data_IF_528894827789
#
_entry.id   IF_528894827789
#
_cell.length_a   1.000
_cell.length_b   1.000
_cell.length_c   1.000
_cell.angle_alpha   90.00
_cell.angle_beta   90.00
_cell.angle_gamma   90.00
#
_symmetry.space_group_name_H-M   'P 1'
#
loop_
_entity.id
_entity.type
_entity.pdbx_description
1 polymer ?
#
# COMPACT_ATOMS: atom_id res chain seq x y z
N UNK A 1 4.48 -0.16 -26.33
CA UNK A 1 4.77 1.18 -26.09
C UNK A 1 5.13 1.56 -27.30
N UNK A 2 5.33 1.90 -28.46
CA UNK A 2 5.65 2.62 -29.58
C UNK A 2 4.63 2.91 -30.11
N UNK A 3 3.42 2.22 -30.09
CA UNK A 3 2.24 2.71 -30.87
C UNK A 3 1.70 3.82 -30.00
N UNK A 4 1.50 3.71 -29.28
CA UNK A 4 0.63 4.82 -28.04
C UNK A 4 1.37 6.13 -27.81
N UNK A 5 2.76 6.01 -27.96
CA UNK A 5 3.71 7.12 -28.51
C UNK A 5 3.44 7.89 -29.66
N UNK A 6 3.60 7.17 -30.28
CA UNK A 6 3.23 7.39 -32.22
C UNK A 6 1.60 8.29 -32.20
N UNK A 7 0.96 7.62 -31.74
CA UNK A 7 -0.46 8.35 -32.09
C UNK A 7 -0.46 9.99 -30.82
N UNK A 8 0.36 9.77 -29.94
CA UNK A 8 0.30 11.16 -28.91
C UNK A 8 1.00 12.13 -29.86
N UNK A 9 2.14 12.29 -30.40
CA UNK A 9 2.50 12.92 -31.34
C UNK A 9 1.81 13.40 -32.65
N UNK A 10 1.58 12.46 -33.29
CA UNK A 10 -0.31 13.29 -34.12
C UNK A 10 -1.06 13.89 -33.71
N UNK A 11 -1.53 13.31 -32.35
CA UNK A 11 -2.67 13.90 -32.15
C UNK A 11 -1.82 15.56 -31.77
N UNK A 12 -0.24 15.72 -31.49
CA UNK A 12 -0.33 16.80 -30.77
C UNK A 12 -0.40 17.68 -32.02
N UNK A 13 0.00 17.31 -33.45
CA UNK A 13 -0.01 18.03 -34.50
C UNK A 13 -1.68 18.61 -34.82
N UNK A 14 -2.27 17.36 -34.78
CA UNK A 14 -3.56 18.12 -34.82
C UNK A 14 -4.61 18.94 -33.91
N UNK A 15 -3.88 18.95 -32.98
CA UNK A 15 -4.33 20.06 -31.68
C UNK A 15 -4.25 21.24 -32.00
N UNK A 16 -2.40 21.47 -32.45
CA UNK A 16 -1.91 22.44 -32.74
C UNK A 16 -2.49 23.28 -33.60
N UNK A 17 -2.80 22.58 -35.08
CA UNK A 17 -3.30 22.92 -36.44
C UNK A 17 -5.00 23.47 -35.55
N UNK A 18 -5.89 22.85 -35.07
CA UNK A 18 -6.85 23.26 -34.33
C UNK A 18 -6.98 24.41 -33.72
N UNK A 19 -5.77 24.59 -32.86
CA UNK A 19 -5.55 25.71 -32.26
C UNK A 19 -5.66 27.23 -32.82
N UNK A 20 -4.51 26.66 -34.35
CA UNK A 20 -3.96 27.49 -35.13
C UNK A 20 -5.44 27.98 -35.62
N UNK A 21 -6.92 27.16 -36.27
CA UNK A 21 -8.04 27.39 -36.84
C UNK A 21 -8.84 27.96 -35.42
N UNK A 22 -8.68 27.75 -34.32
CA UNK A 22 -9.69 28.20 -33.44
C UNK A 22 -9.07 28.45 -32.13
N UNK A 23 -8.38 29.71 -32.06
CA UNK A 23 -7.19 30.03 -31.06
C UNK A 23 -7.76 30.37 -29.61
N UNK A 24 -9.39 30.61 -29.33
CA UNK A 24 -10.10 31.10 -28.05
C UNK A 24 -11.00 29.77 -27.58
N UNK A 25 -10.11 28.30 -28.53
CA UNK A 25 -11.10 26.94 -27.67
C UNK A 25 -9.96 26.73 -26.66
N UNK A 26 -10.34 27.36 -25.90
CA UNK A 26 -9.38 26.97 -24.44
C UNK A 26 -9.12 25.39 -24.08
N UNK A 27 -10.47 24.85 -24.18
CA UNK A 27 -10.74 23.43 -24.12
C UNK A 27 -9.68 22.74 -25.13
N UNK A 28 -9.22 22.85 -25.88
CA UNK A 28 -8.35 22.94 -26.81
C UNK A 28 -7.10 22.53 -26.35
N UNK A 29 -6.82 24.06 -26.04
CA UNK A 29 -5.05 24.13 -25.23
C UNK A 29 -5.21 23.91 -24.50
N UNK A 30 -6.08 23.05 -22.96
CA UNK A 30 -5.74 22.37 -22.19
C UNK A 30 -5.65 20.46 -22.75
N UNK A 31 -6.10 20.04 -23.62
CA UNK A 31 -5.89 19.18 -24.20
C UNK A 31 -4.76 18.76 -24.74
N UNK A 32 -3.96 19.95 -25.52
CA UNK A 32 -2.30 20.04 -25.61
C UNK A 32 -2.08 19.62 -24.54
N UNK A 33 -1.86 20.38 -23.65
CA UNK A 33 -0.90 20.47 -22.11
C UNK A 33 -0.90 19.50 -21.63
N UNK A 34 -1.69 18.49 -22.02
CA UNK A 34 -1.94 17.15 -21.08
C UNK A 34 -1.38 16.36 -21.71
N UNK A 35 -1.42 16.36 -22.90
CA UNK A 35 -0.38 15.40 -24.27
C UNK A 35 1.04 16.14 -23.96
N UNK A 36 1.39 17.19 -23.94
CA UNK A 36 2.66 17.83 -23.39
C UNK A 36 3.10 17.29 -22.96
N UNK A 37 2.21 16.70 -21.11
CA UNK A 37 2.86 16.41 -19.96
C UNK A 37 2.54 14.73 -20.24
N UNK A 38 2.14 14.04 -21.25
CA UNK A 38 2.43 12.67 -20.77
C UNK A 38 3.58 12.43 -21.78
N UNK A 39 3.82 13.70 -22.74
CA UNK A 39 5.58 13.25 -23.67
C UNK A 39 6.45 13.81 -23.00
N UNK A 40 6.44 13.88 -21.50
CA UNK A 40 7.13 14.46 -20.87
C UNK A 40 7.97 16.21 -21.17
N UNK A 41 7.24 16.84 -21.91
CA UNK A 41 7.42 17.95 -22.44
C UNK A 41 7.24 18.94 -21.24
N UNK A 42 7.01 18.99 -20.16
CA UNK A 42 6.37 19.73 -18.77
C UNK A 42 6.78 21.40 -19.14
N UNK A 43 7.43 21.89 -19.76
CA UNK A 43 7.44 23.06 -20.14
C UNK A 43 6.61 23.66 -20.97
N UNK A 44 5.94 22.93 -21.99
CA UNK A 44 5.22 23.36 -22.98
C UNK A 44 4.08 22.89 -22.60
N UNK A 45 3.42 22.21 -21.54
CA UNK A 45 2.59 21.99 -20.94
C UNK A 45 2.06 23.06 -19.51
N UNK A 46 3.27 23.79 -19.36
CA UNK A 46 3.22 24.86 -18.16
C UNK A 46 2.16 25.83 -19.24
N UNK A 47 3.29 26.14 -20.75
CA UNK A 47 2.75 27.01 -21.03
C UNK A 47 1.49 27.25 -21.62
N UNK A 48 0.71 26.39 -22.14
CA UNK A 48 -0.57 25.80 -22.43
C UNK A 48 -1.68 26.52 -21.29
N UNK A 49 -1.07 25.59 -20.06
CA UNK A 49 -2.04 25.63 -18.71
C UNK A 49 -2.08 27.02 -18.23
N UNK A 50 -0.65 27.59 -18.71
CA UNK A 50 -0.92 29.48 -17.79
C UNK A 50 -1.71 30.27 -19.16
N UNK A 51 -1.67 29.81 -20.43
CA UNK A 51 -2.53 30.51 -21.05
C UNK A 51 -4.03 30.49 -21.14
N UNK A 52 -4.53 29.07 -20.69
CA UNK A 52 -5.79 28.90 -20.00
C UNK A 52 -6.18 29.72 -19.12
N UNK A 53 -5.59 29.42 -18.05
CA UNK A 53 -5.83 30.62 -16.70
C UNK A 53 -5.07 31.90 -16.74
N UNK A 54 -4.81 32.60 -17.86
CA UNK A 54 -4.76 33.87 -17.83
C UNK A 54 -5.86 34.20 -18.39
N UNK A 55 -6.92 33.69 -19.25
CA UNK A 55 -8.42 33.92 -19.63
C UNK A 55 -9.41 33.39 -19.30
N UNK A 56 -9.01 32.11 -18.27
CA UNK A 56 -9.84 31.37 -17.14
C UNK A 56 -9.09 31.41 -16.02
N UNK A 57 -9.03 32.14 -15.01
CA UNK A 57 -8.36 32.35 -13.79
C UNK A 57 -9.08 31.40 -13.01
N UNK A 58 -10.02 31.01 -12.92
CA UNK A 58 -10.56 30.27 -12.34
C UNK A 58 -10.98 28.34 -12.75
N UNK A 59 -10.24 28.14 -13.84
CA UNK A 59 -9.89 27.05 -14.62
C UNK A 59 -9.39 26.09 -13.66
N UNK A 60 -10.43 24.95 -13.52
CA UNK A 60 -9.78 23.85 -12.25
C UNK A 60 -8.84 23.01 -13.29
N UNK A 61 -9.43 22.56 -14.42
CA UNK A 61 -8.27 21.63 -14.45
C UNK A 61 -6.79 22.25 -15.18
N UNK A 62 -7.06 23.03 -15.37
CA UNK A 62 -5.62 24.02 -16.16
C UNK A 62 -5.34 24.27 -14.78
N UNK A 63 -5.60 24.52 -13.35
CA UNK A 63 -4.59 24.72 -12.28
C UNK A 63 -4.32 22.98 -11.86
N UNK A 64 -5.05 22.22 -12.53
CA UNK A 64 -4.36 20.86 -11.92
C UNK A 64 -3.58 20.20 -13.27
N UNK A 65 -3.34 20.59 -14.42
CA UNK A 65 -2.55 20.71 -15.27
C UNK A 65 -1.10 21.13 -14.96
N UNK A 66 -1.14 22.74 -14.82
CA UNK A 66 -0.34 23.18 -14.03
C UNK A 66 0.62 22.83 -12.83
N UNK A 67 0.11 22.35 -12.13
CA UNK A 67 0.10 21.88 -10.69
C UNK A 67 1.25 20.44 -11.10
N UNK A 68 0.69 19.27 -12.03
CA UNK A 68 1.23 18.32 -12.18
C UNK A 68 2.47 18.73 -13.19
N UNK A 69 2.31 19.62 -13.99
CA UNK A 69 3.51 19.85 -14.90
C UNK A 69 4.99 20.49 -14.17
N UNK A 70 4.40 21.20 -13.02
CA UNK A 70 5.60 21.67 -12.00
C UNK A 70 6.15 20.85 -11.11
N UNK A 71 5.36 20.08 -10.51
CA UNK A 71 5.28 19.03 -9.83
C UNK A 71 6.27 17.77 -10.37
N UNK A 72 6.45 17.18 -11.91
CA UNK A 72 7.27 17.08 -12.69
C UNK A 72 8.44 17.40 -12.99
N UNK A 73 8.52 18.65 -12.97
CA UNK A 73 10.20 19.80 -13.51
C UNK A 73 10.84 19.76 -11.46
N UNK A 74 10.02 19.30 -10.63
CA UNK A 74 10.74 19.10 -9.19
C UNK A 74 10.74 20.91 -8.73
N UNK A 75 9.60 21.26 -9.11
CA UNK A 75 9.36 23.39 -8.97
C UNK A 75 8.36 22.97 -7.91
N UNK A 76 8.64 22.60 -6.54
CA UNK A 76 7.65 22.18 -5.24
C UNK A 76 6.60 23.49 -5.33
N UNK A 77 7.84 24.37 -5.08
CA UNK A 77 7.30 25.47 -4.16
C UNK A 77 6.06 25.76 -4.81
N UNK A 78 5.88 26.04 -6.45
CA UNK A 78 4.96 26.57 -7.51
C UNK A 78 4.14 25.93 -7.61
N UNK A 79 3.75 24.10 -7.84
CA UNK A 79 3.28 23.20 -7.42
C UNK A 79 2.48 23.47 -6.27
N UNK A 80 2.94 23.62 -4.67
CA UNK A 80 2.29 23.85 -3.85
C UNK A 80 1.65 24.80 -3.36
N UNK A 81 1.88 26.41 -4.38
CA UNK A 81 1.22 26.84 -4.50
C UNK A 81 -0.26 27.20 -5.91
N UNK A 82 -0.20 26.43 -6.58
CA UNK A 82 -1.24 25.67 -7.63
C UNK A 82 -2.06 24.94 -7.24
N UNK A 83 -1.45 23.76 -5.99
CA UNK A 83 -2.43 23.25 -5.22
C UNK A 83 -3.40 23.95 -4.18
N UNK A 84 -2.77 24.84 -3.96
CA UNK A 84 -3.60 25.26 -2.46
C UNK A 84 -4.45 26.26 -2.89
N UNK A 85 -4.41 27.03 -4.35
CA UNK A 85 -5.14 27.76 -5.50
C UNK A 85 -6.29 26.70 -5.57
N UNK A 86 -5.71 25.49 -6.24
CA UNK A 86 -6.62 24.36 -6.64
C UNK A 86 -7.72 24.08 -5.52
N UNK A 87 -7.23 23.97 -4.43
CA UNK A 87 -8.21 23.72 -2.99
C UNK A 87 -9.17 24.66 -2.50
N UNK A 88 -8.63 25.86 -3.02
CA UNK A 88 -9.97 27.01 -3.13
C UNK A 88 -10.59 27.12 -3.57
N UNK A 89 -10.98 26.22 -4.69
CA UNK A 89 -11.77 26.65 -5.48
C UNK A 89 -12.89 25.54 -5.68
N UNK A 90 -12.97 24.83 -4.58
CA UNK A 90 -14.10 23.65 -3.73
C UNK A 90 -14.11 22.78 -4.95
N UNK A 91 -13.04 22.30 -5.94
CA UNK A 91 -12.92 21.35 -6.92
C UNK A 91 -12.34 20.89 -7.25
N UNK A 92 -12.12 18.85 -7.40
CA UNK A 92 -11.33 18.34 -7.39
C UNK A 92 -10.59 17.85 -5.80
N UNK A 93 -11.02 18.39 -5.10
CA UNK A 93 -10.41 18.33 -3.34
C UNK A 93 -9.66 16.85 -3.24
N UNK A 94 -9.84 15.54 -3.48
CA UNK A 94 -9.61 13.94 -3.06
C UNK A 94 -7.96 14.51 -3.58
N UNK A 95 -8.10 14.66 -5.22
CA UNK A 95 -6.91 14.15 -5.56
C UNK A 95 -5.88 15.65 -5.62
N UNK A 96 -6.14 16.54 -5.19
CA UNK A 96 -5.42 18.08 -4.97
C UNK A 96 -5.02 17.63 -3.73
N UNK A 97 -5.74 17.54 -2.60
CA UNK A 97 -5.30 17.08 -1.26
C UNK A 97 -4.27 16.13 -1.28
N UNK A 98 -4.32 15.26 -2.03
CA UNK A 98 -3.01 14.31 -2.40
C UNK A 98 -1.58 14.69 -2.78
N UNK A 99 -2.22 15.35 -3.79
CA UNK A 99 -1.20 15.93 -4.57
C UNK A 99 -0.05 16.74 -3.68
N UNK A 100 -0.95 17.52 -2.80
CA UNK A 100 -0.36 18.58 -2.31
C UNK A 100 0.63 17.98 -1.41
N UNK A 101 -0.29 16.94 -0.27
CA UNK A 101 0.40 16.38 0.71
C UNK A 101 1.54 15.69 0.49
N UNK A 102 2.10 14.93 -1.11
CA UNK A 102 3.33 14.25 -1.32
C UNK A 102 3.78 15.58 -2.24
N UNK A 103 3.87 16.97 -2.55
CA UNK A 103 4.70 17.73 -2.80
C UNK A 103 5.30 18.45 -1.06
N UNK A 104 4.71 18.33 -0.02
CA UNK A 104 4.68 18.68 0.38
C UNK A 104 6.06 18.21 1.85
N UNK A 105 5.77 16.62 1.11
CA UNK A 105 6.72 15.61 2.00
C UNK A 105 8.34 15.64 1.51
N UNK A 106 7.85 15.59 -0.11
CA UNK A 106 9.24 15.76 -0.84
C UNK A 106 9.72 17.42 -0.64
N UNK A 107 9.54 18.37 0.24
CA UNK A 107 9.48 19.36 0.25
C UNK A 107 10.90 19.42 1.74
N UNK A 108 9.87 18.82 2.60
CA UNK A 108 10.68 18.35 3.83
C UNK A 108 11.59 17.45 3.92
N UNK A 109 11.69 16.08 2.55
CA UNK A 109 13.15 15.37 2.35
C UNK A 109 14.15 16.49 2.08
N UNK A 110 13.47 17.23 1.36
CA UNK A 110 14.25 18.22 0.29
C UNK A 110 15.50 19.28 1.57
N UNK A 111 14.70 19.65 2.66
CA UNK A 111 15.09 20.19 3.71
C UNK A 111 15.94 19.28 4.80
N UNK A 112 16.10 17.83 4.34
CA UNK A 112 16.87 16.96 5.26
C UNK A 112 15.69 16.43 6.20
N UNK A 113 14.79 16.30 6.44
CA UNK A 113 13.93 15.32 7.60
C UNK A 113 13.36 14.17 6.34
N UNK A 114 13.06 12.98 7.41
CA UNK A 114 12.78 11.96 6.97
C UNK A 114 11.42 11.88 6.84
N UNK A 115 11.05 11.02 5.96
CA UNK A 115 9.87 11.04 5.00
C UNK A 115 9.02 10.60 5.92
N UNK A 116 9.09 9.94 6.95
CA UNK A 116 7.83 9.11 8.20
C UNK A 116 7.79 10.16 8.97
N UNK A 117 8.74 11.34 9.83
CA UNK A 117 8.57 12.17 10.65
C UNK A 117 7.84 13.20 10.01
N UNK A 118 8.59 13.72 8.42
CA UNK A 118 7.55 14.97 7.59
C UNK A 118 5.97 14.17 7.34
N UNK A 119 5.64 12.91 6.92
CA UNK A 119 4.25 11.99 6.73
C UNK A 119 3.30 12.59 7.81
N UNK A 120 4.32 12.37 9.34
CA UNK A 120 3.46 12.42 10.40
C UNK A 120 3.17 13.54 10.93
N UNK A 121 4.21 14.57 10.88
CA UNK A 121 4.59 16.22 11.36
C UNK A 121 3.17 16.59 10.18
N UNK A 122 2.87 16.56 8.63
CA UNK A 122 1.96 16.90 8.09
C UNK A 122 0.07 16.38 8.22
N UNK A 123 0.23 15.06 8.67
CA UNK A 123 -1.09 14.73 9.41
C UNK A 123 -1.26 15.23 11.10
N UNK A 124 -0.46 15.49 11.92
CA UNK A 124 -0.65 16.52 13.04
C UNK A 124 -1.05 17.91 12.80
N UNK A 125 -0.62 18.25 11.65
CA UNK A 125 -0.66 19.67 10.97
C UNK A 125 -2.23 19.72 10.45
N UNK A 126 -2.98 18.64 10.13
CA UNK A 126 -3.96 18.69 8.89
C UNK A 126 -3.52 19.02 7.46
N UNK A 127 -2.28 19.12 7.51
CA UNK A 127 -1.66 19.35 6.09
C UNK A 127 -2.21 21.11 5.83
N UNK A 128 -1.77 21.75 6.88
CA UNK A 128 -2.44 23.29 6.51
C UNK A 128 -1.17 23.83 5.54
N UNK A 129 0.15 24.40 6.52
CA UNK A 129 1.31 24.54 5.66
C UNK A 129 2.55 23.36 6.20
N UNK A 130 3.49 24.09 5.18
CA UNK A 130 4.76 23.52 5.47
C UNK A 130 5.81 23.84 7.08
N UNK A 131 4.90 25.05 7.05
CA UNK A 131 6.03 25.59 8.45
C UNK A 131 4.77 25.22 9.76
N UNK A 132 3.66 24.90 9.55
CA UNK A 132 3.52 24.42 10.78
C UNK A 132 3.58 22.67 11.21
N UNK A 133 3.89 22.42 9.68
CA UNK A 133 4.50 20.68 10.19
C UNK A 133 6.05 21.17 10.52
N UNK A 134 6.98 21.40 10.00
CA UNK A 134 8.43 22.01 10.97
C UNK A 134 8.39 22.54 12.03
N UNK A 135 7.17 22.97 12.68
CA UNK A 135 7.07 23.34 14.44
C UNK A 135 6.91 22.50 14.80
N UNK A 136 6.02 21.38 14.10
CA UNK A 136 6.04 20.28 14.78
C UNK A 136 7.13 18.91 14.84
N UNK A 137 7.68 19.18 13.82
CA UNK A 137 8.95 18.75 14.01
C UNK A 137 9.85 18.69 14.87
N UNK A 138 10.01 20.21 15.21
CA UNK A 138 10.99 20.92 15.71
C UNK A 138 10.39 20.09 17.71
N UNK A 139 9.13 20.13 17.53
CA UNK A 139 8.96 19.94 19.19
C UNK A 139 9.13 18.41 19.33
N UNK A 140 9.62 17.57 18.01
CA UNK A 140 9.44 15.65 18.46
C UNK A 140 10.98 15.51 18.11
N UNK A 141 11.48 16.25 18.17
CA UNK A 141 13.31 16.60 18.28
C UNK A 141 13.44 16.69 19.86
N UNK A 142 12.93 17.07 20.23
CA UNK A 142 13.27 17.51 21.37
C UNK A 142 12.60 16.18 22.87
N UNK A 143 11.71 15.68 22.12
CA UNK A 143 11.45 14.47 23.00
C UNK A 143 12.63 12.90 21.94
N UNK A 144 13.66 12.92 22.88
CA UNK A 144 14.58 11.88 22.95
C UNK A 144 14.29 10.85 23.30
N UNK A 145 12.80 10.62 23.63
CA UNK A 145 12.29 9.22 24.46
C UNK A 145 11.43 8.48 23.19
N UNK A 146 11.15 9.05 21.81
CA UNK A 146 9.94 8.76 20.63
C UNK A 146 11.34 8.22 19.19
N UNK A 147 12.52 8.38 19.94
CA UNK A 147 13.43 8.14 18.72
C UNK A 147 13.57 6.28 18.36
N UNK A 148 13.16 5.38 19.01
CA UNK A 148 13.56 4.38 19.49
C UNK A 148 12.15 3.44 18.35
N UNK A 149 11.53 3.84 18.20
CA UNK A 149 10.34 3.23 17.80
C UNK A 149 10.37 3.42 16.30
N UNK A 150 11.50 4.22 15.60
CA UNK A 150 11.32 4.30 14.27
C UNK A 150 12.50 4.47 13.57
N UNK A 151 12.96 2.86 13.02
CA UNK A 151 14.18 2.54 12.45
C UNK A 151 13.87 1.19 12.11
N UNK A 152 14.44 0.74 10.97
CA UNK A 152 15.07 -0.68 10.52
C UNK A 152 15.63 0.14 9.31
N UNK A 153 16.81 0.33 9.10
CA UNK A 153 17.72 0.30 7.72
C UNK A 153 17.19 -0.11 6.25
N UNK A 154 17.38 0.40 5.36
CA UNK A 154 17.21 -0.17 3.96
C UNK A 154 19.20 -0.79 3.65
N UNK A 155 20.04 -0.86 4.78
CA UNK A 155 21.27 -0.95 5.25
C UNK A 155 21.62 -1.92 5.96
N UNK A 156 21.70 -3.45 5.76
CA UNK A 156 22.64 -4.21 5.73
C UNK A 156 22.13 -5.76 5.16
N UNK A 157 23.27 -5.93 4.15
CA UNK A 157 23.57 -7.34 3.60
C UNK A 157 22.66 -7.75 2.18
N UNK A 158 23.02 -7.38 1.08
CA UNK A 158 23.29 -8.00 -0.15
C UNK A 158 23.62 -9.68 0.41
N UNK A 159 22.89 -10.23 0.05
CA UNK A 159 22.78 -11.82 -0.15
C UNK A 159 22.32 -12.09 -1.34
N UNK A 160 23.04 -12.31 -2.34
CA UNK A 160 22.85 -13.00 -3.66
C UNK A 160 21.88 -13.83 -3.38
N UNK A 161 20.52 -14.19 -4.28
CA UNK A 161 19.94 -15.35 -3.63
C UNK A 161 19.83 -15.80 -5.26
N UNK A 162 20.82 -17.34 -5.36
CA UNK A 162 20.73 -17.73 -6.55
C UNK A 162 19.78 -18.68 -7.13
N UNK A 163 19.31 -18.70 -8.12
CA UNK A 163 17.95 -18.71 -8.55
C UNK A 163 18.07 -20.83 -8.99
N UNK A 164 17.40 -21.22 -8.27
CA UNK A 164 17.74 -23.04 -8.72
C UNK A 164 16.10 -22.90 -9.15
N UNK A 165 15.92 -23.27 -10.47
CA UNK A 165 14.79 -23.75 -11.00
C UNK A 165 14.40 -25.31 -10.32
N UNK A 166 13.78 -25.81 -9.55
CA UNK A 166 13.33 -27.01 -9.61
C UNK A 166 11.92 -26.96 -10.22
N UNK A 167 12.36 -27.48 -11.89
CA UNK A 167 11.33 -28.31 -13.08
C UNK A 167 11.98 -29.81 -12.45
N UNK A 168 11.24 -30.54 -11.92
CA UNK A 168 10.71 -32.03 -12.58
C UNK A 168 9.11 -32.29 -11.99
N UNK A 169 8.53 -32.67 -12.65
CA UNK A 169 7.64 -33.60 -12.73
C UNK A 169 7.73 -35.11 -12.09
N UNK A 170 7.31 -36.09 -11.70
CA UNK A 170 6.43 -37.41 -11.65
C UNK A 170 5.42 -37.66 -11.11
N UNK A 171 4.67 -38.22 -11.78
CA UNK A 171 3.17 -38.75 -11.74
C UNK A 171 3.38 -40.08 -10.89
N UNK A 172 2.50 -40.93 -10.54
CA UNK A 172 1.54 -41.52 -10.06
C UNK A 172 2.08 -42.98 -9.22
N UNK A 173 1.48 -43.75 -8.33
CA UNK A 173 0.74 -45.00 -7.93
C UNK A 173 2.00 -45.77 -7.48
N UNK A 174 2.07 -46.06 -6.26
CA UNK A 174 1.16 -47.30 -5.81
C UNK A 174 2.28 -47.81 -4.07
N UNK A 175 1.43 -48.52 -3.64
CA UNK A 175 1.19 -49.59 -2.72
C UNK A 175 2.76 -49.93 -1.32
N UNK A 176 1.93 -50.03 -0.28
CA UNK A 176 2.29 -50.62 0.79
C UNK A 176 3.64 -50.91 0.75
N UNK A 177 4.29 -50.50 2.00
CA UNK A 177 5.06 -51.93 2.96
C UNK A 177 4.89 -51.19 4.71
N UNK A 178 5.22 -51.85 5.30
CA UNK A 178 5.53 -51.73 6.48
C UNK A 178 6.50 -51.55 7.52
N UNK A 179 7.22 -51.44 7.93
CA UNK A 179 8.52 -51.71 9.36
C UNK A 179 8.95 -50.30 10.31
N UNK A 180 8.29 -50.20 11.34
CA UNK A 180 9.02 -50.11 12.34
C UNK A 180 10.35 -49.83 12.69
N UNK A 181 10.72 -48.99 13.42
CA UNK A 181 11.04 -48.54 15.03
C UNK A 181 12.69 -48.51 14.95
N UNK A 182 12.82 -47.22 15.11
CA UNK A 182 14.15 -47.45 16.70
C UNK A 182 14.30 -45.73 17.02
N UNK A 183 14.44 -45.53 18.11
CA UNK A 183 15.24 -44.84 19.18
C UNK A 183 16.81 -44.77 18.50
N UNK A 184 17.17 -43.04 18.66
CA UNK A 184 18.56 -43.11 19.53
C UNK A 184 18.16 -41.67 20.52
N UNK A 185 18.54 -42.09 21.41
CA UNK A 185 18.94 -40.55 22.25
C UNK A 185 20.46 -40.43 22.25
N UNK A 186 20.89 -39.50 22.21
CA UNK A 186 22.16 -39.14 22.81
C UNK A 186 22.31 -37.72 23.34
N UNK A 187 22.70 -37.80 24.61
CA UNK A 187 22.67 -36.69 25.51
C UNK A 187 24.17 -35.20 25.66
N UNK A 188 23.79 -34.61 26.05
CA UNK A 188 24.55 -33.73 26.96
C UNK A 188 26.73 -33.52 26.11
N UNK A 189 26.88 -32.07 26.09
CA UNK A 189 27.14 -30.66 27.58
C UNK A 189 27.68 -29.97 26.98
N UNK A 190 27.28 -28.92 28.10
CA UNK A 190 28.09 -27.80 28.22
C UNK A 190 28.27 -26.21 27.21
N UNK A 191 27.28 -24.97 28.14
CA UNK A 191 28.60 -23.86 28.38
C UNK A 191 28.66 -22.90 26.85
N UNK A 192 27.46 -22.49 27.32
CA UNK A 192 27.50 -20.48 26.22
C UNK A 192 26.56 -20.16 26.32
N UNK A 193 26.34 -18.39 26.25
CA UNK A 193 25.61 -17.91 25.94
C UNK A 193 24.96 -17.76 24.69
N UNK A 194 24.04 -18.56 24.92
CA UNK A 194 23.11 -19.36 23.13
C UNK A 194 22.21 -17.60 23.15
N UNK A 195 23.12 -17.05 22.01
CA UNK A 195 21.75 -16.10 21.44
C UNK A 195 20.86 -16.74 20.80
N UNK A 196 19.77 -17.08 20.63
CA UNK A 196 18.82 -17.71 20.07
C UNK A 196 18.77 -16.81 18.63
N UNK A 197 19.52 -17.77 17.68
CA UNK A 197 19.54 -16.61 16.52
C UNK A 197 17.79 -17.94 15.91
N UNK A 198 16.79 -17.27 15.55
CA UNK A 198 15.36 -17.96 14.90
C UNK A 198 15.65 -17.80 13.25
N UNK A 199 15.37 -19.27 12.87
CA UNK A 199 15.45 -19.39 11.48
C UNK A 199 14.49 -18.50 10.25
N UNK A 200 14.99 -18.14 9.29
CA UNK A 200 13.49 -17.48 8.84
C UNK A 200 12.60 -18.07 8.23
N UNK A 201 12.18 -19.30 9.11
CA UNK A 201 11.19 -20.51 8.36
C UNK A 201 10.22 -20.88 9.28
N UNK A 202 10.40 -20.54 10.57
CA UNK A 202 9.86 -20.67 11.47
C UNK A 202 7.90 -20.52 11.60
N UNK A 203 7.35 -21.32 11.70
CA UNK A 203 5.68 -21.40 11.47
C UNK A 203 4.98 -20.78 12.21
N UNK A 204 5.72 -19.97 13.48
CA UNK A 204 5.50 -19.13 14.50
C UNK A 204 4.80 -17.65 13.60
N UNK A 205 5.82 -17.34 12.71
CA UNK A 205 5.78 -16.22 11.97
C UNK A 205 4.18 -16.32 11.29
N UNK A 206 3.83 -17.00 10.59
CA UNK A 206 2.57 -17.61 10.62
C UNK A 206 1.68 -18.26 11.10
N UNK A 207 1.50 -18.43 12.81
CA UNK A 207 0.70 -18.59 13.49
C UNK A 207 -0.54 -17.70 13.35
N UNK A 208 -1.55 -17.94 13.12
CA UNK A 208 -2.80 -16.93 13.24
C UNK A 208 -3.21 -16.86 14.58
N UNK A 209 -2.73 -17.48 15.73
CA UNK A 209 -3.08 -17.86 16.62
C UNK A 209 -2.13 -16.93 17.86
N UNK A 210 -1.50 -16.02 17.17
CA UNK A 210 -0.61 -15.14 17.97
C UNK A 210 -0.07 -15.17 19.32
N UNK A 211 0.45 -16.69 19.47
CA UNK A 211 1.20 -16.82 20.83
C UNK A 211 1.59 -15.68 21.43
N UNK A 212 2.82 -15.12 20.49
CA UNK A 212 3.54 -14.24 20.98
C UNK A 212 3.08 -12.66 21.31
N UNK A 213 1.31 -12.21 20.44
CA UNK A 213 0.86 -11.21 21.25
C UNK A 213 1.89 -10.04 20.02
N UNK A 214 1.92 -9.98 19.15
CA UNK A 214 2.14 -9.14 17.88
C UNK A 214 1.20 -8.88 17.67
N UNK A 215 1.75 -7.19 17.52
CA UNK A 215 0.28 -6.17 17.08
C UNK A 215 0.51 -5.91 15.70
N UNK A 216 1.83 -5.86 15.19
CA UNK A 216 2.27 -6.08 13.76
C UNK A 216 2.35 -7.15 12.78
N UNK A 217 1.59 -6.72 11.43
CA UNK A 217 1.42 -7.69 10.69
C UNK A 217 2.07 -7.17 9.18
N UNK A 218 3.36 -8.19 8.55
CA UNK A 218 3.51 -7.95 7.37
C UNK A 218 2.68 -8.69 6.18
N UNK A 219 1.95 -7.86 5.27
CA UNK A 219 1.31 -8.48 4.06
C UNK A 219 2.23 -7.67 2.68
N UNK A 220 2.23 -8.89 1.69
CA UNK A 220 2.61 -8.96 0.68
C UNK A 220 1.52 -9.70 0.18
N UNK A 221 2.03 -9.86 -1.65
CA UNK A 221 1.56 -10.61 -2.70
C UNK A 221 0.23 -9.87 -3.20
N UNK A 222 -0.12 -8.55 -2.96
CA UNK A 222 -0.99 -8.18 -3.93
C UNK A 222 -0.56 -6.91 -4.86
N UNK A 223 -1.84 -6.78 -5.53
CA UNK A 223 -1.57 -6.07 -6.79
C UNK A 223 -1.19 -4.64 -6.27
N UNK A 224 -0.23 -3.99 -7.85
CA UNK A 224 0.49 -2.59 -7.55
C UNK A 224 -0.49 -1.93 -7.58
N UNK A 225 -2.57 -1.95 -7.76
CA UNK A 225 -3.15 -1.09 -8.11
C UNK A 225 -4.08 -1.12 -7.01
N UNK A 226 -3.84 -1.71 -5.30
CA UNK A 226 -4.17 -1.57 -4.65
C UNK A 226 -3.90 -0.18 -3.87
N UNK A 227 -4.66 0.77 -3.58
CA UNK A 227 -4.93 1.81 -3.25
C UNK A 227 -4.77 1.59 -1.38
N UNK A 228 -4.05 2.85 -0.59
CA UNK A 228 -3.98 2.82 0.76
C UNK A 228 -5.22 2.74 1.27
N UNK A 229 -6.04 3.47 0.49
CA UNK A 229 -7.79 3.12 1.39
C UNK A 229 -8.18 1.69 1.36
N UNK A 230 -8.30 0.97 0.40
CA UNK A 230 -8.65 -0.03 0.13
C UNK A 230 -8.06 -1.74 1.32
N UNK A 231 -6.52 -1.29 0.85
CA UNK A 231 -5.95 -2.13 2.26
C UNK A 231 -6.57 -1.58 3.45
N UNK A 232 -6.18 -0.39 3.63
CA UNK A 232 -6.47 0.32 5.11
C UNK A 232 -8.38 -0.52 5.73
N UNK A 233 -9.00 0.03 4.58
CA UNK A 233 -10.72 -0.39 4.92
C UNK A 233 -10.49 -2.14 5.10
N UNK A 234 -10.11 -2.74 4.56
CA UNK A 234 -9.86 -4.34 4.37
C UNK A 234 -9.42 -4.59 5.85
N UNK A 235 -8.57 -4.12 6.58
CA UNK A 235 -7.51 -4.36 7.62
C UNK A 235 -8.16 -3.73 9.19
N UNK A 236 -8.99 -2.58 8.40
CA UNK A 236 -9.81 -1.57 9.77
C UNK A 236 -10.90 -2.99 10.33
N UNK A 237 -11.36 -3.62 9.56
CA UNK A 237 -12.34 -4.80 10.13
C UNK A 237 -12.04 -5.13 10.93
N UNK A 238 -10.95 -5.43 11.79
CA UNK A 238 -10.48 -6.62 12.39
C UNK A 238 -9.97 -5.86 13.65
N UNK A 239 -10.08 -4.33 13.91
CA UNK A 239 -9.52 -3.57 14.86
C UNK A 239 -8.89 -2.62 14.58
N UNK A 240 -9.00 -1.36 15.80
CA UNK A 240 -8.39 0.01 15.10
C UNK A 240 -7.13 0.15 14.85
N UNK A 241 -6.50 0.35 13.85
CA UNK A 241 -5.11 0.35 13.26
C UNK A 241 -4.71 1.56 13.98
N UNK A 242 -3.64 1.49 14.67
CA UNK A 242 -2.05 2.47 15.31
C UNK A 242 -1.72 3.20 13.70
N UNK A 243 -1.07 2.17 12.89
CA UNK A 243 -0.28 2.80 11.75
C UNK A 243 -0.41 2.04 10.91
N UNK A 244 -0.39 1.82 9.55
CA UNK A 244 -0.45 1.39 8.29
C UNK A 244 0.97 2.12 7.58
N UNK A 245 1.92 1.50 6.66
CA UNK A 245 2.54 1.57 5.96
C UNK A 245 2.27 0.76 4.56
N UNK A 246 1.76 1.24 3.35
CA UNK A 246 1.55 0.94 1.99
C UNK A 246 3.05 1.12 1.12
N UNK A 247 3.69 0.09 0.73
CA UNK A 247 4.44 0.26 -0.77
C UNK A 247 4.40 -0.63 -1.60
N UNK A 248 4.39 0.38 -2.71
CA UNK A 248 3.94 -0.67 -3.94
C UNK A 248 5.07 -0.70 -5.03
N UNK A 249 6.68 -0.08 -4.89
CA UNK A 249 7.56 -0.52 -6.06
C UNK A 249 8.95 -0.44 -5.08
N UNK A 250 9.86 -1.24 -5.65
CA UNK A 250 10.04 -2.27 -6.66
C UNK A 250 9.11 -3.52 -5.81
N UNK A 251 8.74 -4.11 -4.78
CA UNK A 251 8.06 -5.05 -3.85
C UNK A 251 6.64 -4.61 -3.65
N UNK A 252 5.59 -5.29 -3.86
CA UNK A 252 4.50 -4.69 -3.15
C UNK A 252 4.18 -5.26 -1.48
N UNK A 253 4.22 -4.50 -0.98
CA UNK A 253 4.18 -4.66 0.54
C UNK A 253 3.72 -4.11 1.26
N UNK A 254 2.87 -4.48 2.18
CA UNK A 254 2.34 -3.13 3.37
C UNK A 254 2.52 -3.99 4.64
N UNK A 255 2.99 -2.86 5.86
CA UNK A 255 3.17 -3.19 7.53
C UNK A 255 1.84 -2.26 7.93
N UNK A 256 1.40 -3.37 9.24
CA UNK A 256 -0.39 -3.29 9.35
C UNK A 256 -0.13 -3.11 11.01
N UNK A 257 -0.26 -2.37 11.77
CA UNK A 257 0.67 -1.83 13.20
C UNK A 257 -1.59 -1.96 14.31
N UNK A 258 -1.90 -2.63 14.36
CA UNK A 258 -2.89 -2.66 15.22
C UNK A 258 -2.96 -2.19 16.80
N UNK A 259 -3.85 -1.79 17.30
CA UNK A 259 -3.78 -1.10 18.96
C UNK A 259 -3.67 -2.59 19.92
N UNK A 260 -3.93 -3.13 18.84
CA UNK A 260 -4.09 -4.55 20.26
C UNK A 260 -3.89 -5.71 19.33
N UNK A 261 -2.93 -6.87 20.22
CA UNK A 261 -2.26 -8.02 19.30
C UNK A 261 -3.81 -9.12 18.84
N UNK A 262 -4.83 -9.03 19.73
CA UNK A 262 -5.67 -9.70 18.83
C UNK A 262 -6.64 -9.52 17.80
N UNK A 263 -6.29 -8.30 17.34
CA UNK A 263 -6.90 -7.90 16.25
C UNK A 263 -5.73 -8.57 15.20
N UNK A 264 -4.70 -7.86 15.38
CA UNK A 264 -3.91 -8.81 14.20
C UNK A 264 -3.92 -10.05 13.96
N UNK A 265 -3.72 -10.81 14.90
CA UNK A 265 -4.28 -12.66 14.88
C UNK A 265 -5.28 -12.94 14.08
N UNK A 266 -6.79 -12.05 14.43
CA UNK A 266 -7.79 -12.22 13.96
C UNK A 266 -7.88 -11.92 12.47
N UNK A 267 -6.74 -10.39 11.80
CA UNK A 267 -7.23 -10.16 10.47
C UNK A 267 -5.72 -11.55 9.86
N UNK A 268 -4.96 -11.83 10.23
CA UNK A 268 -4.23 -13.15 9.96
C UNK A 268 -5.15 -14.09 9.30
N UNK A 269 -5.62 -14.54 10.38
CA UNK A 269 -6.72 -15.55 10.40
C UNK A 269 -7.71 -15.45 9.34
N UNK A 270 -8.45 -14.33 9.30
CA UNK A 270 -9.19 -14.45 8.10
C UNK A 270 -8.81 -13.60 6.81
N UNK A 271 -7.92 -13.57 6.45
CA UNK A 271 -7.44 -12.79 5.54
C UNK A 271 -6.00 -13.39 4.82
N UNK A 272 -5.44 -14.01 5.52
CA UNK A 272 -4.73 -14.78 5.06
C UNK A 272 -5.14 -16.40 3.63
N UNK A 273 -4.45 -15.93 2.61
CA UNK A 273 -4.58 -16.67 1.46
C UNK A 273 -5.65 -16.01 0.49
N UNK A 274 -6.38 -15.14 1.15
CA UNK A 274 -7.43 -14.96 0.19
C UNK A 274 -6.85 -13.65 -0.67
N UNK A 275 -8.18 -14.13 -1.91
CA UNK A 275 -7.64 -12.63 -3.48
C UNK A 275 -8.17 -11.80 -3.15
N UNK A 276 -7.64 -10.77 -3.65
CA UNK A 276 -8.52 -9.54 -3.56
C UNK A 276 -9.35 -9.15 -5.13
N UNK A 277 -8.98 -9.72 -6.16
CA UNK A 277 -9.22 -9.72 -7.25
C UNK A 277 -9.56 -11.23 -7.93
N UNK A 278 -9.96 -11.69 -8.67
CA UNK A 278 -10.10 -13.09 -9.42
C UNK A 278 -8.70 -13.45 -9.62
N UNK A 279 -7.79 -12.35 -10.45
CA UNK A 279 -6.62 -12.27 -10.78
C UNK A 279 -5.49 -12.38 -10.14
N UNK A 280 -5.62 -11.77 -8.88
CA UNK A 280 -4.78 -11.54 -8.40
C UNK A 280 -4.10 -12.62 -7.40
N UNK A 281 -2.92 -12.63 -6.91
CA UNK A 281 -2.10 -13.60 -6.53
C UNK A 281 -2.86 -13.73 -4.82
N UNK A 282 -3.05 -14.73 -3.82
CA UNK A 282 -3.37 -15.12 -2.74
C UNK A 282 -2.72 -14.34 -1.44
N UNK A 283 -3.27 -13.20 -0.64
CA UNK A 283 -2.14 -12.39 -0.08
C UNK A 283 -1.49 -13.19 1.15
N UNK A 284 -0.52 -13.27 1.25
CA UNK A 284 0.53 -13.87 2.61
C UNK A 284 0.74 -12.53 3.43
N UNK A 285 0.17 -12.91 4.56
CA UNK A 285 0.64 -12.09 5.72
C UNK A 285 1.51 -12.84 6.76
N UNK A 286 2.11 -12.48 7.42
CA UNK A 286 3.26 -12.86 8.51
C UNK A 286 3.45 -11.68 9.86
N UNK A 287 3.74 -12.47 10.75
CA UNK A 287 4.35 -11.15 12.16
C UNK A 287 5.85 -11.36 11.42
N UNK A 288 6.01 -9.99 11.87
CA UNK A 288 7.35 -9.56 11.39
C UNK A 288 8.78 -10.20 12.57
N UNK A 289 9.57 -10.90 11.41
CA UNK A 289 10.78 -11.75 12.24
C UNK A 289 11.39 -11.18 13.08
N UNK A 290 11.89 -9.95 13.35
CA UNK A 290 12.21 -8.73 14.19
C UNK A 290 11.21 -8.87 15.22
N UNK A 291 10.18 -8.55 15.09
CA UNK A 291 9.12 -8.28 16.33
C UNK A 291 8.73 -9.30 17.33
N UNK A 292 9.09 -10.71 16.13
CA UNK A 292 9.35 -12.24 16.91
C UNK A 292 10.43 -12.17 17.66
N UNK A 293 11.67 -12.33 17.12
CA UNK A 293 12.72 -12.34 17.82
C UNK A 293 12.89 -11.13 18.99
N UNK A 294 12.61 -10.06 19.24
CA UNK A 294 12.23 -9.28 20.14
C UNK A 294 11.51 -9.46 21.33
N UNK A 295 10.35 -10.31 20.74
CA UNK A 295 9.33 -10.95 21.51
C UNK A 295 9.81 -11.83 22.62
N UNK A 296 10.42 -12.59 21.97
CA UNK A 296 10.91 -14.32 22.04
C UNK A 296 12.31 -13.71 22.87
N UNK A 297 12.99 -12.69 23.24
CA UNK A 297 14.04 -12.33 23.68
C UNK A 297 13.62 -11.75 25.32
N UNK A 298 12.48 -11.80 25.14
CA UNK A 298 12.10 -10.41 26.09
C UNK A 298 10.92 -12.05 27.30
N UNK A 299 11.08 -13.24 26.87
CA UNK A 299 10.61 -14.49 27.55
C UNK A 299 11.71 -14.63 28.61
N UNK A 300 11.40 -14.94 29.51
CA UNK A 300 12.22 -15.15 30.69
C UNK A 300 12.56 -16.82 31.19
N UNK A 301 11.71 -17.47 30.99
CA UNK A 301 11.32 -18.80 31.02
C UNK A 301 11.21 -19.70 30.12
N UNK A 302 12.49 -20.67 29.86
CA UNK A 302 12.93 -21.35 28.87
C UNK A 302 11.50 -22.45 28.36
N UNK A 303 10.63 -22.67 29.44
CA UNK A 303 9.50 -23.33 29.46
C UNK A 303 8.74 -22.87 28.68
N UNK A 304 8.10 -21.44 28.50
CA UNK A 304 7.31 -21.18 28.25
C UNK A 304 7.47 -20.72 26.38
N UNK A 305 9.06 -20.91 26.21
CA UNK A 305 9.46 -20.32 25.09
C UNK A 305 9.70 -21.76 24.07
N UNK A 306 10.22 -23.07 24.88
CA UNK A 306 9.61 -24.54 24.32
C UNK A 306 7.94 -24.63 23.64
N UNK A 307 7.40 -24.29 24.72
CA UNK A 307 5.82 -24.41 24.70
C UNK A 307 5.05 -23.20 23.29
N UNK A 308 5.38 -22.37 23.57
CA UNK A 308 5.13 -21.85 21.91
C UNK A 308 6.34 -22.07 20.90
N UNK A 309 7.31 -22.43 20.68
CA UNK A 309 7.67 -23.04 19.49
C UNK A 309 7.63 -24.29 18.95
N UNK A 310 7.04 -24.84 19.97
CA UNK A 310 6.32 -26.26 19.34
C UNK A 310 5.39 -26.00 18.04
N UNK A 311 5.34 -26.77 17.76
CA UNK A 311 3.90 -26.84 16.16
C UNK A 311 3.02 -26.81 16.37
N UNK A 312 1.61 -25.72 16.42
CA UNK A 312 0.42 -25.93 16.43
C UNK A 312 0.17 -27.50 16.59
N UNK A 313 -0.89 -27.83 16.78
CA UNK A 313 -2.23 -29.13 17.37
C UNK A 313 -2.97 -29.07 15.79
N UNK A 314 -3.10 -29.65 14.81
CA UNK A 314 -3.63 -29.96 13.53
C UNK A 314 -5.05 -29.39 13.62
N UNK A 315 -5.37 -28.27 13.00
CA UNK A 315 -6.92 -27.66 12.97
C UNK A 315 -7.11 -27.58 11.58
N UNK A 316 -7.90 -28.84 11.28
CA UNK A 316 -8.96 -29.11 9.67
C UNK A 316 -8.78 -27.84 8.99
N UNK A 317 -8.17 -28.45 7.34
CA UNK A 317 -8.39 -27.10 6.50
C UNK A 317 -9.91 -27.46 5.83
N UNK A 318 -10.66 -26.29 5.78
CA UNK A 318 -11.48 -26.13 4.91
C UNK A 318 -11.82 -24.51 4.48
N UNK A 319 -11.11 -24.16 3.20
CA UNK A 319 -11.46 -23.30 2.28
C UNK A 319 -12.79 -22.06 2.53
N UNK A 320 -12.52 -20.80 2.99
CA UNK A 320 -14.43 -20.78 3.02
C UNK A 320 -14.64 -19.16 2.08
N UNK A 321 -15.63 -19.85 0.97
CA UNK A 321 -15.54 -18.23 0.29
C UNK A 321 -16.44 -18.06 0.44
N UNK A 322 -16.15 -16.24 0.90
CA UNK A 322 -17.16 -15.55 0.89
C UNK A 322 -18.11 -14.88 -0.40
N UNK A 323 -19.00 -15.53 0.03
CA UNK A 323 -20.25 -15.04 -1.21
C UNK A 323 -20.23 -13.42 -0.80
N UNK A 324 -20.53 -12.67 -2.08
CA UNK A 324 -21.05 -11.25 -2.25
C UNK A 324 -22.48 -11.43 -0.81
N UNK A 325 -22.65 -9.75 -0.28
CA UNK A 325 -24.43 -9.92 -0.15
C UNK A 325 -25.25 -9.84 -0.92
N UNK A 326 -26.33 -10.32 -1.39
CA UNK A 326 -27.19 -10.14 -2.37
C UNK A 326 -27.96 -8.83 -2.45
N UNK A 327 -27.73 -7.97 -3.15
CA UNK A 327 -28.59 -6.40 -3.23
C UNK A 327 -29.79 -6.89 -3.26
N UNK A 328 -30.82 -6.95 -1.98
CA UNK A 328 -32.37 -7.21 -2.13
C UNK A 328 -32.76 -6.16 -2.57
N UNK A 329 -33.19 -6.07 -3.75
CA UNK A 329 -34.61 -4.96 -4.60
C UNK A 329 -35.45 -5.76 -3.83
N UNK A 330 -36.49 -4.28 -3.44
CA UNK A 330 -37.71 -5.10 -2.89
C UNK A 330 -38.58 -4.83 -4.57
N UNK A 331 -39.56 -6.14 -4.63
CA UNK A 331 -40.45 -6.29 -5.88
C UNK A 331 -41.54 -5.59 -5.87
N UNK A 332 -41.56 -4.76 -7.00
CA UNK A 332 -42.62 -4.34 -7.50
C UNK A 332 -43.53 -5.08 -8.35
N UNK A 333 -44.47 -5.40 -6.85
CA UNK A 333 -45.99 -5.93 -7.73
C UNK A 333 -46.58 -5.97 -8.60
N UNK A 334 -46.05 -6.42 -10.08
CA UNK A 334 -47.29 -6.04 -11.28
C UNK A 334 -48.01 -7.38 -11.27
N UNK A 335 -49.03 -6.77 -10.76
CA UNK A 335 -50.50 -7.57 -11.14
C UNK A 335 -50.64 -8.08 -12.24
N UNK A 336 -50.77 -9.18 -13.22
CA UNK A 336 -51.26 -9.87 -14.25
C UNK A 336 -52.84 -9.28 -14.21
N UNK A 337 -53.48 -8.26 -15.08
CA UNK A 337 -54.10 -8.50 -15.75
C UNK A 337 -54.57 -10.03 -16.69
N UNK A 338 -55.26 -10.88 -16.34
CA UNK A 338 -56.18 -11.87 -17.65
C UNK A 338 -57.30 -11.05 -18.29
N UNK A 339 -57.04 -11.37 -19.56
CA UNK A 339 -58.13 -10.76 -20.19
C UNK A 339 -59.68 -12.29 -20.32
N UNK A 340 -60.38 -12.22 -19.92
CA UNK A 340 -61.50 -13.09 -20.00
C UNK A 340 -62.20 -12.62 -21.65
N UNK A 341 -62.21 -13.54 -22.65
CA UNK A 341 -63.13 -13.20 -23.58
C UNK A 341 -64.38 -14.61 -23.40
N UNK A 342 -65.60 -14.02 -23.01
CA UNK A 342 -66.38 -14.24 -24.30
C UNK A 342 -66.05 -15.37 -25.26
N UNK A 343 -66.51 -16.16 -25.97
CA UNK A 343 -67.38 -17.26 -25.42
C UNK A 343 -66.58 -18.12 -25.14
#
# INVERSE_FOLDING_TARGET
>A
DYEKTNNNEEALQLFSEAIHLAPRRFDLILKRSHLYYKLAKFEKSIEDSETVLKYIPNNVDAHYRLGEAYYALNKLEQAERVYTKLLSLNSYRGEAEQRLFSIRIQQLETMGYHPNKAFTALLKSKNKTINEAITILASLDNDKETVKDLYYSDDDESEEFDEEEDDEDEEDEDEENNGEEEDNEDEESEGAKGTITVNKNHKLCKDPSNPLKCCSLFVCNFDKDITYQEMYNLFAKFGKIKNMRLAIQPKCYAFINYMESTSAGKAMKSLQGCRLLISTSPLIIKYPTNMINSALKKLKDPGEIKKILLPPLEVSSKPTVIKQPSVNCPATTRTRFTPNMKK
#
